data_IF_596584591284
#
_entry.id   IF_596584591284
#
_cell.length_a   1.000
_cell.length_b   1.000
_cell.length_c   1.000
_cell.angle_alpha   90.00
_cell.angle_beta   90.00
_cell.angle_gamma   90.00
#
_symmetry.space_group_name_H-M   'P 1'
#
loop_
_entity.id
_entity.type
_entity.pdbx_description
1 polymer ?
#
# COMPACT_ATOMS: atom_id res chain seq x y z
N UNK A 1 -23.40 6.37 -5.98
CA UNK A 1 -22.10 7.21 -6.74
C UNK A 1 -21.75 5.81 -7.93
N UNK A 2 -21.94 5.74 -9.29
CA UNK A 2 -21.26 4.14 -10.12
C UNK A 2 -19.76 4.53 -10.36
N UNK A 3 -19.71 3.09 -10.52
CA UNK A 3 -17.98 2.92 -10.08
C UNK A 3 -17.37 3.45 -11.02
N UNK A 4 -17.76 3.53 -12.58
CA UNK A 4 -17.40 4.28 -13.48
C UNK A 4 -16.96 5.35 -13.64
N UNK A 5 -17.89 6.07 -12.84
CA UNK A 5 -17.67 7.98 -12.23
C UNK A 5 -16.29 7.62 -11.39
N UNK A 6 -15.83 6.83 -10.49
CA UNK A 6 -15.13 6.97 -9.73
C UNK A 6 -14.09 6.71 -10.69
N UNK A 7 -13.84 5.99 -11.36
CA UNK A 7 -12.58 5.31 -12.19
C UNK A 7 -12.04 6.04 -13.32
N UNK A 8 -12.85 7.24 -13.71
CA UNK A 8 -13.30 7.95 -14.40
C UNK A 8 -11.97 9.27 -14.18
N UNK A 9 -13.10 9.86 -12.66
CA UNK A 9 -12.33 10.95 -12.05
C UNK A 9 -10.54 10.66 -11.27
N UNK A 10 -10.84 9.25 -11.25
CA UNK A 10 -9.05 8.92 -11.07
C UNK A 10 -8.38 8.95 -12.14
N UNK A 11 -8.62 7.85 -13.01
CA UNK A 11 -8.14 8.19 -14.25
C UNK A 11 -7.78 9.65 -14.65
N UNK A 12 -8.46 11.06 -14.61
CA UNK A 12 -8.40 12.18 -15.00
C UNK A 12 -6.90 12.64 -13.86
N UNK A 13 -7.36 12.41 -12.44
CA UNK A 13 -6.51 12.54 -11.52
C UNK A 13 -4.87 12.00 -12.29
N UNK A 14 -5.03 10.79 -12.56
CA UNK A 14 -3.59 10.08 -12.91
C UNK A 14 -2.87 10.79 -14.18
N UNK A 15 -3.82 11.18 -14.43
CA UNK A 15 -3.02 12.40 -16.05
C UNK A 15 -2.49 13.30 -15.69
N UNK A 16 -3.04 14.12 -14.50
CA UNK A 16 -2.35 15.25 -13.79
C UNK A 16 -1.30 15.05 -13.03
N UNK A 17 -1.41 14.01 -12.85
CA UNK A 17 -0.06 12.88 -11.72
C UNK A 17 1.41 13.03 -12.81
N UNK A 18 0.58 12.45 -14.15
CA UNK A 18 1.78 12.29 -15.30
C UNK A 18 2.45 13.14 -15.71
N UNK A 19 1.35 14.36 -16.09
CA UNK A 19 1.95 15.59 -16.83
C UNK A 19 3.04 16.31 -15.77
N UNK A 20 2.91 16.34 -14.14
CA UNK A 20 4.18 16.73 -13.22
C UNK A 20 4.93 15.68 -12.69
N UNK A 21 5.70 14.44 -13.67
CA UNK A 21 5.82 13.17 -13.63
C UNK A 21 7.80 13.55 -13.07
N UNK A 22 7.80 14.85 -13.47
CA UNK A 22 9.79 15.51 -12.86
C UNK A 22 9.55 15.39 -11.28
N UNK A 23 8.54 15.99 -10.57
CA UNK A 23 8.71 16.18 -9.58
C UNK A 23 9.19 15.12 -8.60
N UNK A 24 9.70 15.64 -7.57
CA UNK A 24 10.66 14.75 -6.71
C UNK A 24 9.26 13.56 -6.18
N UNK A 25 10.09 12.34 -5.47
CA UNK A 25 8.96 11.13 -5.43
C UNK A 25 8.03 11.24 -3.96
N UNK A 26 8.78 12.43 -2.80
CA UNK A 26 7.74 12.77 -1.93
C UNK A 26 6.82 13.70 -2.22
N UNK A 27 6.57 14.84 -3.39
CA UNK A 27 5.59 15.50 -4.07
C UNK A 27 4.93 14.44 -4.75
N UNK A 28 5.37 13.73 -5.62
CA UNK A 28 4.35 12.71 -5.92
C UNK A 28 3.39 12.06 -5.16
N UNK A 29 4.13 11.48 -4.29
CA UNK A 29 3.28 10.50 -3.28
C UNK A 29 2.41 11.82 -2.52
N UNK A 30 2.79 12.31 -2.08
CA UNK A 30 1.17 13.51 -1.49
C UNK A 30 0.42 13.93 -2.53
N UNK A 31 0.66 14.38 -3.58
CA UNK A 31 -0.17 14.76 -4.79
C UNK A 31 -1.14 13.41 -5.10
N UNK A 32 -0.58 11.97 -5.08
CA UNK A 32 -1.22 11.00 -5.64
C UNK A 32 -2.73 10.93 -3.94
N UNK A 33 -1.98 11.11 -2.72
CA UNK A 33 -3.20 10.77 -1.36
C UNK A 33 -3.87 11.69 -1.48
N UNK A 34 -3.32 13.74 -1.79
CA UNK A 34 -4.24 14.40 -1.80
C UNK A 34 -5.30 14.73 -2.82
N UNK A 35 -5.19 14.63 -4.63
CA UNK A 35 -5.74 13.97 -5.25
C UNK A 35 -6.56 12.94 -5.85
N UNK A 36 -5.54 11.84 -6.17
CA UNK A 36 -6.38 10.14 -6.89
C UNK A 36 -7.05 9.56 -5.68
N UNK A 37 -6.18 9.41 -4.57
CA UNK A 37 -6.41 8.27 -3.37
C UNK A 37 -7.75 9.29 -2.82
N UNK A 38 -7.86 10.71 -2.45
CA UNK A 38 -9.03 11.41 -1.92
C UNK A 38 -10.39 11.02 -2.91
N UNK A 39 -10.13 10.75 -4.27
CA UNK A 39 -11.48 10.26 -4.48
C UNK A 39 -11.62 8.84 -4.44
N UNK A 40 -10.85 7.80 -4.67
CA UNK A 40 -11.18 6.26 -4.75
C UNK A 40 -11.67 6.23 -2.58
N UNK A 41 -11.10 7.03 -2.19
CA UNK A 41 -11.54 6.73 -0.52
C UNK A 41 -12.65 7.19 0.16
N UNK A 42 -13.46 8.10 -0.85
CA UNK A 42 -14.54 8.70 -1.06
C UNK A 42 -15.51 7.29 -0.78
N UNK A 43 -16.51 7.64 -0.17
CA UNK A 43 -17.61 6.58 0.19
C UNK A 43 -16.94 4.62 0.23
N UNK A 44 -15.59 4.33 0.04
CA UNK A 44 -15.02 3.29 -0.56
C UNK A 44 -15.27 2.30 0.79
N UNK A 45 -15.05 2.59 2.32
CA UNK A 45 -16.04 1.00 2.78
C UNK A 45 -17.37 0.59 2.59
N UNK A 46 -18.59 1.57 1.65
CA UNK A 46 -19.68 1.64 1.99
C UNK A 46 -19.98 0.69 0.32
N UNK A 47 -19.33 0.42 -0.74
CA UNK A 47 -18.91 0.12 -1.83
C UNK A 47 -18.38 -1.02 -2.79
N UNK A 48 -17.29 -0.88 -1.34
CA UNK A 48 -15.87 -1.68 -2.27
C UNK A 48 -16.45 -3.37 -1.92
N UNK A 49 -16.79 -3.60 -1.02
CA UNK A 49 -17.21 -5.25 -0.70
C UNK A 49 -18.55 -5.65 -2.22
N UNK A 50 -19.11 -5.50 -2.35
CA UNK A 50 -20.26 -5.14 -3.02
C UNK A 50 -19.57 -5.31 -4.65
N UNK A 51 -18.61 -4.69 -4.69
CA UNK A 51 -17.99 -4.58 -6.26
C UNK A 51 -17.76 -6.44 -6.61
N UNK A 52 -17.30 -6.52 -7.68
CA UNK A 52 -17.20 -7.62 -8.67
C UNK A 52 -15.78 -7.50 -8.59
N UNK A 53 -15.37 -8.76 -8.78
CA UNK A 53 -13.88 -8.85 -8.63
C UNK A 53 -12.93 -8.05 -9.98
N UNK A 54 -13.53 -8.38 -11.08
CA UNK A 54 -13.39 -7.59 -12.42
C UNK A 54 -13.04 -5.96 -11.94
N UNK A 55 -14.42 -5.41 -11.06
CA UNK A 55 -14.11 -3.65 -10.96
C UNK A 55 -13.32 -3.55 -9.71
N UNK A 56 -13.04 -4.70 -8.77
CA UNK A 56 -12.10 -4.39 -7.42
C UNK A 56 -10.72 -4.77 -8.44
N UNK A 57 -10.44 -5.22 -9.15
CA UNK A 57 -8.74 -5.11 -10.31
C UNK A 57 -9.22 -3.42 -10.86
N UNK A 58 -9.72 -3.44 -11.46
CA UNK A 58 -10.08 -1.72 -12.53
C UNK A 58 -9.35 -1.00 -10.99
N UNK A 59 -10.15 -0.58 -9.92
CA UNK A 59 -9.21 0.12 -8.88
C UNK A 59 -8.04 0.29 -8.47
N UNK A 60 -7.66 -1.41 -8.34
CA UNK A 60 -6.11 -1.53 -8.23
C UNK A 60 -5.17 -1.62 -8.86
N UNK A 61 -5.62 -1.50 -10.44
CA UNK A 61 -5.05 -1.25 -11.33
C UNK A 61 -4.49 0.21 -11.35
N UNK A 62 -5.52 0.91 -10.90
CA UNK A 62 -5.39 2.58 -11.18
C UNK A 62 -4.09 3.51 -10.17
N UNK A 63 -4.03 2.44 -9.22
CA UNK A 63 -3.17 2.70 -8.04
C UNK A 63 -2.00 2.22 -8.66
N UNK A 64 -1.96 1.31 -9.01
CA UNK A 64 -0.70 0.21 -9.91
C UNK A 64 -0.12 1.62 -10.85
N UNK A 65 -0.41 2.08 -11.33
CA UNK A 65 -0.17 2.80 -12.41
C UNK A 65 0.73 4.35 -12.24
N UNK A 66 -0.49 4.60 -10.73
CA UNK A 66 0.17 5.33 -9.78
C UNK A 66 1.30 5.49 -9.31
N UNK A 67 1.20 4.29 -8.64
CA UNK A 67 2.80 3.52 -7.75
C UNK A 67 4.20 3.64 -8.48
N UNK A 68 3.42 3.41 -10.00
CA UNK A 68 4.93 3.25 -10.83
C UNK A 68 5.40 4.63 -11.51
N UNK A 69 3.95 5.42 -11.32
CA UNK A 69 4.33 7.20 -11.89
C UNK A 69 5.56 7.95 -10.48
N UNK A 70 4.73 7.25 -9.26
CA UNK A 70 5.79 8.01 -8.20
C UNK A 70 7.23 7.69 -8.18
N UNK A 71 7.17 6.00 -8.33
CA UNK A 71 8.53 5.06 -8.22
C UNK A 71 9.29 5.04 -9.10
N UNK A 72 8.92 5.58 -10.55
CA UNK A 72 9.99 5.01 -11.60
C UNK A 72 10.15 4.28 -11.76
N UNK A 73 9.05 3.17 -11.13
CA UNK A 73 9.46 1.33 -11.36
C UNK A 73 9.41 1.20 -13.17
N UNK A 74 9.69 0.26 -13.55
CA UNK A 74 9.60 -0.51 -14.83
C UNK A 74 8.56 -1.33 -14.64
N UNK A 75 8.03 -1.33 -16.38
CA UNK A 75 6.92 -2.26 -16.68
C UNK A 75 6.75 -3.63 -16.05
N UNK A 76 6.09 -4.33 -15.90
CA UNK A 76 5.89 -5.64 -14.86
C UNK A 76 6.46 -5.72 -13.76
N UNK A 77 6.41 -4.41 -13.03
CA UNK A 77 7.25 -4.56 -11.86
C UNK A 77 6.04 -4.95 -11.13
N UNK A 78 6.05 -6.17 -9.89
CA UNK A 78 4.88 -6.30 -8.96
C UNK A 78 4.31 -5.33 -8.06
N UNK A 79 3.23 -5.32 -8.02
CA UNK A 79 2.23 -4.38 -7.84
C UNK A 79 2.36 -4.62 -5.95
N UNK A 80 2.58 -5.51 -5.18
CA UNK A 80 2.80 -6.00 -3.91
C UNK A 80 3.95 -5.17 -3.71
N UNK A 81 5.70 -5.71 -4.71
CA UNK A 81 6.52 -4.54 -3.88
C UNK A 81 6.81 -3.13 -4.14
N UNK A 82 5.67 -3.05 -4.85
CA UNK A 82 5.38 -1.29 -4.76
C UNK A 82 4.63 -0.43 -4.45
N UNK A 83 3.92 -1.36 -3.77
CA UNK A 83 2.60 -1.01 -2.82
C UNK A 83 4.10 -0.51 -1.10
N UNK A 84 4.65 -2.07 -1.01
CA UNK A 84 5.69 -2.34 0.28
C UNK A 84 6.23 -0.68 0.50
N UNK A 85 7.04 -0.78 -0.95
CA UNK A 85 8.04 0.41 -1.20
C UNK A 85 7.57 1.60 -0.89
N UNK A 86 6.36 1.84 -1.40
CA UNK A 86 5.53 3.21 -0.93
C UNK A 86 5.08 3.00 0.48
N UNK A 87 4.63 2.09 1.01
CA UNK A 87 4.06 1.88 2.29
C UNK A 87 2.82 2.28 1.95
N UNK A 88 2.31 1.72 0.65
CA UNK A 88 0.83 1.69 0.34
C UNK A 88 -0.09 0.82 0.67
N UNK A 89 -1.22 0.83 1.36
CA UNK A 89 -2.37 -0.49 1.15
C UNK A 89 -2.64 -0.63 0.13
N UNK A 90 -3.30 -2.10 -0.24
CA UNK A 90 -4.34 -2.25 -1.31
C UNK A 90 -5.29 -1.80 -1.10
N UNK A 91 -6.15 -1.36 -1.93
CA UNK A 91 -7.04 -0.92 -2.25
C UNK A 91 -8.00 -1.53 -0.82
N UNK A 92 -7.87 -2.97 -1.03
CA UNK A 92 -9.06 -3.68 0.02
C UNK A 92 -8.81 -3.69 1.16
N UNK A 93 -7.48 -3.49 1.48
CA UNK A 93 -6.94 -3.24 3.17
C UNK A 93 -7.40 -1.61 3.27
N UNK A 94 -7.05 -1.02 2.69
CA UNK A 94 -7.37 0.86 2.96
C UNK A 94 -9.09 0.49 3.10
N UNK A 95 -10.02 -0.17 2.56
CA UNK A 95 -11.75 -0.24 2.72
C UNK A 95 -11.90 -0.71 4.40
N UNK A 96 -11.54 -1.73 4.12
CA UNK A 96 -10.72 -2.30 5.83
C UNK A 96 -10.77 -1.76 7.30
N UNK A 97 -9.52 -0.53 7.12
CA UNK A 97 -8.90 0.50 7.97
C UNK A 97 -10.13 1.39 7.90
N UNK A 98 -10.17 2.09 6.87
CA UNK A 98 -11.50 3.29 6.93
C UNK A 98 -12.81 2.76 7.56
N UNK A 99 -13.15 1.52 7.01
CA UNK A 99 -14.84 1.03 7.80
C UNK A 99 -14.58 1.13 9.19
N UNK A 100 -13.08 -0.09 9.41
CA UNK A 100 -13.46 0.34 10.84
C UNK A 100 -13.14 1.32 11.84
N UNK A 101 -12.36 2.29 11.16
CA UNK A 101 -12.61 3.59 11.96
C UNK A 101 -13.85 4.38 12.06
N UNK A 102 -14.68 4.45 11.06
CA UNK A 102 -16.57 4.75 10.95
C UNK A 102 -17.26 3.49 11.80
N UNK A 103 -16.60 2.47 11.91
CA UNK A 103 -18.05 1.26 12.62
C UNK A 103 -17.54 1.64 13.94
N UNK A 104 -15.86 1.96 14.55
CA UNK A 104 -15.39 2.61 15.65
C UNK A 104 -16.38 3.60 16.21
N UNK A 105 -15.73 4.56 15.21
CA UNK A 105 -16.92 6.10 15.38
C UNK A 105 -18.46 5.75 15.84
N UNK A 106 -19.18 5.37 15.11
CA UNK A 106 -20.32 4.83 15.07
C UNK A 106 -20.80 4.19 16.47
N UNK A 107 -20.06 2.93 16.74
CA UNK A 107 -20.13 2.33 18.15
C UNK A 107 -19.92 3.32 19.44
N UNK A 108 -19.20 4.21 19.29
CA UNK A 108 -18.78 4.77 20.59
C UNK A 108 -19.56 5.95 20.86
N UNK A 109 -20.22 6.97 19.16
CA UNK A 109 -20.17 8.49 19.41
C UNK A 109 -21.39 8.57 18.58
N UNK A 110 -22.28 7.70 17.73
CA UNK A 110 -23.35 7.90 17.17
C UNK A 110 -24.89 7.73 18.30
N UNK A 111 -25.26 9.25 17.77
CA UNK A 111 -26.71 9.42 18.22
C UNK A 111 -27.86 9.23 17.68
N UNK A 112 -27.65 9.27 16.39
CA UNK A 112 -28.53 9.39 15.54
C UNK A 112 -28.95 8.63 15.47
N UNK A 113 -31.16 8.08 15.72
CA UNK A 113 -31.24 6.69 15.67
C UNK A 113 -31.44 5.53 14.67
N UNK A 114 -31.53 7.14 13.27
CA UNK A 114 -31.79 5.94 11.98
C UNK A 114 -29.75 4.74 11.88
N UNK A 115 -28.90 5.58 12.34
CA UNK A 115 -27.55 4.96 12.12
C UNK A 115 -27.75 3.94 13.24
N UNK A 116 -28.17 4.19 14.47
CA UNK A 116 -27.73 3.03 15.68
C UNK A 116 -28.68 1.83 15.43
N UNK A 117 -29.63 2.20 14.50
CA UNK A 117 -30.75 0.99 14.18
C UNK A 117 -30.78 0.03 13.24
N UNK A 118 -29.79 0.81 12.28
CA UNK A 118 -28.50 -0.58 11.59
C UNK A 118 -27.34 -0.98 12.15
N UNK A 119 -26.96 -0.93 13.28
CA UNK A 119 -25.92 -1.37 14.11
C UNK A 119 -26.94 -2.85 14.62
N UNK A 120 -25.68 -4.12 14.11
CA UNK A 120 -26.22 -5.12 15.14
C UNK A 120 -26.60 -5.23 16.80
N UNK A 121 -26.96 -5.94 17.53
CA UNK A 121 -27.32 -5.53 18.70
C UNK A 121 -26.38 -6.68 19.42
N UNK A 122 -25.61 -6.12 20.93
CA UNK A 122 -24.49 -6.90 21.15
C UNK A 122 -24.75 -8.01 21.88
N UNK A 123 -24.40 -9.00 21.80
CA UNK A 123 -23.83 -9.81 22.22
C UNK A 123 -24.00 -10.24 23.70
N UNK A 124 -25.05 -10.27 24.58
CA UNK A 124 -24.97 -9.64 25.83
C UNK A 124 -24.52 -11.28 26.71
N UNK A 125 -24.82 -12.57 25.95
CA UNK A 125 -24.99 -13.75 26.39
C UNK A 125 -23.00 -14.17 26.55
N UNK A 126 -23.02 -13.84 25.53
CA UNK A 126 -21.11 -13.45 25.60
C UNK A 126 -20.22 -12.92 26.20
N UNK A 127 -20.63 -11.69 26.74
CA UNK A 127 -20.31 -10.71 27.79
C UNK A 127 -19.84 -11.47 28.73
N UNK A 128 -19.79 -12.17 29.17
CA UNK A 128 -19.51 -13.04 30.42
C UNK A 128 -17.93 -13.93 30.39
N UNK A 129 -18.05 -14.31 28.63
CA UNK A 129 -16.57 -14.43 28.12
C UNK A 129 -15.28 -13.77 28.33
N UNK A 130 -14.74 -13.58 29.10
CA UNK A 130 -13.20 -12.39 28.84
C UNK A 130 -12.75 -12.20 27.53
N UNK A 131 -12.80 -13.03 26.45
CA UNK A 131 -12.30 -12.84 25.48
C UNK A 131 -12.84 -12.13 23.80
N UNK A 132 -14.58 -12.10 24.33
CA UNK A 132 -15.72 -11.50 23.57
C UNK A 132 -16.34 -10.32 23.89
N UNK A 133 -16.06 -9.07 25.30
CA UNK A 133 -16.74 -8.61 25.61
C UNK A 133 -16.71 -7.86 24.50
N UNK A 134 -18.52 -6.94 24.50
CA UNK A 134 -18.17 -6.06 23.03
C UNK A 134 -18.45 -6.34 21.80
N UNK A 135 -18.55 -7.81 21.80
CA UNK A 135 -19.29 -8.70 20.70
C UNK A 135 -20.25 -8.37 20.19
N UNK A 136 -21.02 -8.27 18.87
CA UNK A 136 -22.03 -8.17 18.75
C UNK A 136 -22.62 -9.12 17.82
N UNK A 137 -23.73 -9.71 18.11
CA UNK A 137 -24.63 -10.47 17.43
C UNK A 137 -24.44 -10.79 15.38
N UNK A 138 -23.78 -11.34 14.90
CA UNK A 138 -23.67 -11.60 13.94
C UNK A 138 -24.86 -11.32 13.20
N UNK A 139 -25.29 -10.77 11.57
CA UNK A 139 -26.08 -10.43 10.82
C UNK A 139 -26.56 -12.10 10.72
N UNK A 140 -28.25 -12.94 10.00
CA UNK A 140 -28.38 -13.34 9.84
C UNK A 140 -27.85 -13.44 8.50
N UNK A 141 -28.01 -14.59 7.57
CA UNK A 141 -27.43 -14.91 6.26
C UNK A 141 -28.54 -14.69 4.94
N UNK A 142 -28.65 -12.95 4.88
CA UNK A 142 -29.82 -12.57 3.91
C UNK A 142 -28.89 -12.85 2.76
N UNK A 143 -27.94 -13.68 2.18
CA UNK A 143 -27.39 -13.31 0.77
C UNK A 143 -25.57 -13.02 1.04
N UNK A 144 -25.17 -13.20 -0.37
CA UNK A 144 -24.08 -12.45 -0.66
C UNK A 144 -23.92 -10.77 -1.03
N UNK A 145 -24.66 -10.32 -1.32
CA UNK A 145 -24.80 -9.16 -1.38
C UNK A 145 -25.05 -7.97 -0.28
N UNK A 146 -25.83 -8.74 0.44
CA UNK A 146 -26.18 -7.78 2.20
C UNK A 146 -24.96 -8.83 2.96
N UNK A 147 -24.23 -9.96 3.24
CA UNK A 147 -23.17 -9.85 3.85
C UNK A 147 -22.11 -9.37 3.56
N UNK A 148 -21.83 -8.39 2.44
CA UNK A 148 -20.83 -7.87 1.83
C UNK A 148 -21.11 -6.37 2.26
N UNK A 149 -22.04 -5.83 2.63
CA UNK A 149 -22.71 -4.25 3.11
C UNK A 149 -21.61 -3.96 4.13
N UNK A 150 -21.92 -2.90 4.31
CA UNK A 150 -20.66 -1.81 5.19
C UNK A 150 -21.36 -2.60 7.09
N UNK A 151 -22.52 -2.60 7.19
CA UNK A 151 -22.65 -3.33 8.48
C UNK A 151 -22.16 -4.93 9.08
N UNK A 152 -22.75 -5.61 8.05
CA UNK A 152 -22.65 -6.84 8.07
C UNK A 152 -20.90 -7.21 7.80
N UNK A 153 -20.24 -6.31 7.01
CA UNK A 153 -19.16 -6.54 6.89
C UNK A 153 -18.22 -6.52 8.11
N UNK A 154 -18.20 -5.39 8.43
CA UNK A 154 -17.66 -4.39 9.58
C UNK A 154 -17.88 -5.36 10.81
N UNK A 155 -18.80 -5.61 11.29
CA UNK A 155 -19.58 -6.30 12.46
C UNK A 155 -18.80 -7.84 12.81
N UNK A 156 -18.34 -8.07 11.63
CA UNK A 156 -17.53 -9.83 11.27
C UNK A 156 -15.84 -9.13 11.98
N UNK A 157 -15.57 -8.05 11.14
CA UNK A 157 -14.46 -7.43 11.41
C UNK A 157 -13.79 -7.26 12.58
N UNK A 158 -15.09 -6.20 13.11
CA UNK A 158 -15.08 -5.56 14.84
C UNK A 158 -15.17 -7.29 15.48
N UNK A 159 -15.65 -7.93 15.50
CA UNK A 159 -15.48 -8.91 16.24
C UNK A 159 -14.32 -9.42 16.54
N UNK A 160 -13.67 -10.26 15.52
CA UNK A 160 -12.15 -10.50 15.48
C UNK A 160 -11.04 -9.44 16.29
N UNK A 161 -11.77 -8.27 16.71
CA UNK A 161 -10.59 -7.40 17.12
C UNK A 161 -10.81 -7.47 18.54
N UNK A 162 -9.10 -7.86 19.73
CA UNK A 162 -9.39 -7.77 20.77
C UNK A 162 -9.90 -6.85 22.21
N UNK A 163 -10.68 -7.17 22.60
CA UNK A 163 -11.31 -5.94 23.67
C UNK A 163 -10.79 -4.74 24.11
N UNK A 164 -9.26 -4.85 24.48
CA UNK A 164 -8.73 -3.54 25.08
C UNK A 164 -8.49 -2.32 23.71
N UNK A 165 -8.47 -3.42 22.26
CA UNK A 165 -8.61 -2.25 21.18
C UNK A 165 -10.58 -1.47 20.95
N UNK A 166 -11.25 -2.60 21.65
CA UNK A 166 -12.72 -1.67 21.09
C UNK A 166 -12.67 -0.73 21.91
N UNK A 167 -12.25 -0.61 23.62
CA UNK A 167 -12.49 0.12 24.50
C UNK A 167 -11.54 1.17 24.03
N UNK A 168 -10.90 1.62 23.15
CA UNK A 168 -10.11 3.10 22.66
C UNK A 168 -10.82 3.80 22.41
N UNK A 169 -10.11 4.74 22.45
CA UNK A 169 -10.89 6.18 22.07
C UNK A 169 -10.52 6.16 20.62
N UNK A 170 -11.03 7.64 20.03
CA UNK A 170 -11.07 7.63 18.07
C UNK A 170 -9.36 7.66 17.79
N UNK A 171 -8.72 8.44 18.86
CA UNK A 171 -7.32 8.82 18.07
C UNK A 171 -6.53 7.45 18.92
N UNK A 172 -6.60 7.01 19.51
CA UNK A 172 -6.06 5.93 19.60
C UNK A 172 -6.29 4.75 19.24
N UNK A 173 -7.37 4.34 18.83
CA UNK A 173 -7.92 3.96 17.72
C UNK A 173 -7.42 3.62 16.04
N UNK A 174 -7.63 4.97 15.70
CA UNK A 174 -6.44 5.60 14.78
C UNK A 174 -5.16 4.98 14.81
N UNK A 175 -4.89 5.75 15.73
CA UNK A 175 -3.23 5.02 15.75
C UNK A 175 -3.27 3.51 15.55
N UNK A 176 -3.64 2.94 16.41
CA UNK A 176 -3.87 1.37 16.36
C UNK A 176 -4.18 0.83 14.51
N UNK A 177 -4.83 1.34 13.76
CA UNK A 177 -5.34 1.05 12.90
C UNK A 177 -4.36 1.53 11.68
N UNK A 178 -3.33 3.01 12.00
CA UNK A 178 -2.27 3.22 11.14
C UNK A 178 -1.31 1.75 11.51
N UNK A 179 -1.21 1.13 12.20
CA UNK A 179 0.45 0.29 12.46
C UNK A 179 -0.59 -1.11 11.34
N UNK A 180 -2.07 -1.08 10.88
CA UNK A 180 -2.28 -2.09 9.97
C UNK A 180 -1.81 -2.01 8.78
N UNK A 181 -1.08 -0.53 8.45
CA UNK A 181 -0.75 -0.04 7.16
C UNK A 181 0.81 -0.84 7.25
N UNK A 182 0.97 -0.81 5.89
CA UNK A 182 2.93 -1.06 5.43
C UNK A 182 3.69 -0.29 6.06
N UNK A 183 4.66 -0.97 6.83
CA UNK A 183 5.93 0.09 6.94
C UNK A 183 6.51 0.98 5.71
N UNK A 184 6.68 2.25 5.60
CA UNK A 184 7.46 2.85 4.69
C UNK A 184 8.89 3.22 5.20
N UNK A 185 9.53 2.65 3.51
CA UNK A 185 11.06 2.55 3.77
C UNK A 185 11.22 4.43 3.86
N UNK A 186 11.69 4.88 4.72
CA UNK A 186 12.26 6.06 5.00
C UNK A 186 13.24 6.59 4.20
N UNK A 187 14.43 5.57 4.14
CA UNK A 187 15.93 6.39 3.33
C UNK A 187 15.45 6.69 1.78
N UNK A 188 14.46 6.18 1.32
CA UNK A 188 14.42 6.61 -0.16
C UNK A 188 13.71 8.12 -0.32
N UNK A 189 13.79 8.91 0.94
CA UNK A 189 12.21 10.04 0.57
C UNK A 189 13.24 11.42 0.36
N UNK A 190 15.01 11.22 0.79
CA UNK A 190 15.54 12.02 0.06
C UNK A 190 16.44 11.78 -1.46
N UNK A 191 17.25 13.35 -1.99
CA UNK A 191 17.66 13.03 -3.49
C UNK A 191 16.59 13.42 -4.31
N UNK A 192 17.47 12.98 -5.46
CA UNK A 192 16.50 13.28 -6.87
C UNK A 192 15.98 12.12 -7.36
N UNK A 193 14.68 12.65 -8.10
CA UNK A 193 14.39 11.44 -8.58
C UNK A 193 14.75 10.44 -9.29
N UNK A 194 15.80 10.76 -10.25
CA UNK A 194 16.66 9.33 -11.02
C UNK A 194 17.02 8.50 -10.34
N UNK A 195 17.69 9.02 -9.42
CA UNK A 195 19.02 8.14 -8.24
C UNK A 195 17.83 7.17 -7.45
N UNK A 196 16.84 7.84 -6.98
CA UNK A 196 15.52 7.06 -6.25
C UNK A 196 14.66 5.94 -7.21
N UNK A 197 14.48 6.60 -8.83
CA UNK A 197 14.18 5.62 -9.45
C UNK A 197 14.61 4.41 -9.68
N UNK A 198 16.25 4.37 -9.41
CA UNK A 198 17.11 3.59 -9.96
C UNK A 198 17.26 2.41 -8.84
N UNK A 199 17.02 2.79 -7.49
CA UNK A 199 17.38 2.13 -6.53
C UNK A 199 16.39 2.00 -5.86
N UNK A 200 15.08 1.80 -6.53
CA UNK A 200 13.52 1.10 -6.53
C UNK A 200 13.85 0.24 -7.22
N UNK A 201 13.83 0.42 -8.54
CA UNK A 201 14.21 -0.79 -9.51
C UNK A 201 14.73 -1.74 -8.90
N UNK A 202 16.42 -1.81 -8.50
CA UNK A 202 17.22 -2.85 -7.96
C UNK A 202 16.88 -3.39 -6.71
N UNK A 203 16.06 -2.49 -5.70
CA UNK A 203 14.83 -2.70 -4.75
C UNK A 203 13.90 -3.91 -4.83
N UNK A 204 13.00 -3.63 -5.96
CA UNK A 204 12.00 -4.67 -6.39
C UNK A 204 12.67 -5.45 -7.37
N UNK A 205 13.81 -5.94 -7.52
CA UNK A 205 14.19 -6.55 -8.59
C UNK A 205 13.78 -6.48 -9.83
N UNK A 206 13.88 -5.65 -10.26
CA UNK A 206 13.54 -5.28 -11.97
C UNK A 206 14.56 -4.07 -12.72
N UNK A 207 16.15 -4.25 -11.99
CA UNK A 207 16.78 -3.46 -12.28
C UNK A 207 17.14 -3.76 -14.03
N UNK A 208 18.07 -3.22 -14.72
CA UNK A 208 18.17 -2.64 -16.45
C UNK A 208 19.50 -3.81 -16.16
N UNK A 209 20.03 -4.95 -15.09
CA UNK A 209 21.59 -5.37 -15.14
C UNK A 209 21.14 -6.87 -16.11
N UNK A 210 21.99 -7.03 -16.91
CA UNK A 210 22.20 -8.09 -18.10
C UNK A 210 21.02 -9.56 -17.32
N UNK A 211 21.87 -10.05 -15.89
CA UNK A 211 21.01 -10.75 -15.54
C UNK A 211 19.31 -10.95 -15.50
N UNK A 212 18.92 -9.65 -15.25
CA UNK A 212 17.33 -9.25 -15.01
C UNK A 212 17.00 -9.27 -16.48
N UNK A 213 17.85 -8.42 -17.67
CA UNK A 213 17.18 -8.64 -18.80
C UNK A 213 16.95 -9.90 -19.47
N UNK A 214 18.21 -10.57 -19.46
CA UNK A 214 18.55 -12.09 -19.63
C UNK A 214 17.16 -12.86 -19.62
N UNK A 215 17.07 -12.96 -18.11
CA UNK A 215 15.81 -13.85 -17.59
C UNK A 215 14.18 -12.96 -18.06
N UNK A 216 14.16 -11.81 -19.20
CA UNK A 216 12.86 -11.39 -19.67
C UNK A 216 13.19 -11.56 -21.07
N UNK A 217 14.05 -12.39 -21.39
CA UNK A 217 14.17 -12.74 -23.31
C UNK A 217 14.72 -11.64 -23.73
N UNK A 218 15.75 -10.63 -23.18
CA UNK A 218 15.17 -9.38 -23.94
C UNK A 218 16.95 -9.01 -24.54
N UNK A 219 17.72 -9.54 -23.56
CA UNK A 219 19.08 -9.99 -24.15
C UNK A 219 19.86 -11.17 -24.11
N UNK A 220 20.58 -11.78 -25.04
CA UNK A 220 20.82 -12.69 -25.31
C UNK A 220 22.10 -13.65 -24.22
N UNK A 221 22.80 -12.74 -23.52
CA UNK A 221 23.46 -13.16 -22.17
C UNK A 221 23.90 -12.45 -20.90
N UNK A 222 23.52 -12.87 -19.65
CA UNK A 222 23.59 -12.38 -18.61
C UNK A 222 24.87 -11.81 -17.95
N UNK A 223 25.90 -11.86 -19.03
CA UNK A 223 27.28 -11.71 -18.50
C UNK A 223 27.11 -10.23 -18.37
N UNK A 224 28.41 -9.83 -17.47
CA UNK A 224 29.12 -8.59 -17.18
C UNK A 224 29.84 -8.49 -18.04
N UNK A 225 30.01 -7.02 -18.46
CA UNK A 225 31.66 -6.40 -19.28
C UNK A 225 32.38 -7.11 -18.45
N UNK A 226 32.20 -7.01 -17.47
CA UNK A 226 33.89 -7.46 -16.63
C UNK A 226 34.39 -9.20 -17.29
N UNK A 227 33.72 -10.26 -18.13
CA UNK A 227 33.52 -11.42 -17.93
C UNK A 227 32.88 -12.31 -17.17
N UNK A 228 32.07 -11.51 -16.02
CA UNK A 228 31.77 -12.16 -14.90
C UNK A 228 31.05 -12.98 -15.47
N UNK A 229 30.16 -14.29 -15.03
CA UNK A 229 29.06 -14.90 -15.83
C UNK A 229 27.10 -14.42 -15.81
N UNK A 230 27.16 -13.56 -14.82
CA UNK A 230 26.16 -13.04 -14.65
C UNK A 230 26.15 -11.67 -13.77
N UNK A 231 25.94 -10.72 -14.39
CA UNK A 231 25.95 -9.26 -14.19
C UNK A 231 24.51 -9.09 -13.14
N UNK A 232 24.48 -9.29 -11.88
CA UNK A 232 23.35 -9.84 -11.01
C UNK A 232 23.95 -8.25 -10.04
N UNK A 233 22.65 -7.59 -9.25
CA UNK A 233 23.43 -6.62 -8.23
C UNK A 233 23.52 -6.84 -6.79
N UNK A 234 24.20 -8.16 -6.42
CA UNK A 234 24.97 -8.41 -5.87
C UNK A 234 26.94 -8.18 -6.40
N UNK A 235 27.01 -9.00 -7.33
CA UNK A 235 28.28 -8.42 -8.58
C UNK A 235 28.28 -7.04 -8.55
N UNK A 236 27.08 -6.31 -9.35
CA UNK A 236 27.88 -4.93 -9.71
C UNK A 236 27.63 -4.29 -8.39
N UNK A 237 27.26 -4.43 -7.33
CA UNK A 237 27.32 -3.54 -6.11
C UNK A 237 28.46 -3.79 -5.06
N UNK A 238 29.43 -5.01 -5.13
CA UNK A 238 30.17 -5.80 -4.32
C UNK A 238 31.31 -6.20 -4.92
N UNK A 239 31.12 -6.54 -6.30
CA UNK A 239 32.33 -7.83 -6.35
C UNK A 239 32.74 -6.96 -8.11
N UNK A 240 32.34 -6.49 -8.73
CA UNK A 240 32.67 -5.86 -10.56
C UNK A 240 33.63 -4.65 -10.25
N UNK A 241 35.02 -5.22 -10.62
CA UNK A 241 36.09 -4.68 -11.18
C UNK A 241 35.98 -3.10 -11.56
N UNK A 242 35.02 -3.10 -12.70
CA UNK A 242 34.66 -2.14 -13.88
C UNK A 242 34.52 -0.97 -12.66
N UNK A 243 33.32 -1.30 -11.56
CA UNK A 243 33.00 -0.29 -10.83
C UNK A 243 33.26 -0.19 -9.46
N UNK A 244 34.72 -0.34 -9.16
CA UNK A 244 35.66 -0.44 -8.27
C UNK A 244 35.32 0.89 -8.12
N UNK A 245 35.83 2.10 -8.69
CA UNK A 245 36.10 3.70 -8.20
C UNK A 245 34.65 3.99 -8.16
N UNK A 246 33.35 4.44 -8.83
CA UNK A 246 32.13 4.64 -8.24
C UNK A 246 31.45 3.73 -6.96
N UNK A 247 32.14 2.84 -6.63
CA UNK A 247 32.14 2.18 -5.38
C UNK A 247 32.36 2.71 -4.06
N UNK A 248 33.80 3.17 -4.41
CA UNK A 248 34.89 4.00 -3.36
C UNK A 248 34.18 5.01 -3.41
N UNK A 249 33.47 5.44 -4.07
CA UNK A 249 32.69 7.20 -3.87
C UNK A 249 31.68 7.07 -3.36
N UNK A 250 30.95 6.39 -3.96
CA UNK A 250 29.69 5.84 -2.93
C UNK A 250 29.65 5.54 -1.60
N UNK A 251 30.46 4.80 -1.23
CA UNK A 251 31.35 4.13 0.38
C UNK A 251 31.65 5.10 1.15
N UNK A 252 32.53 6.05 0.70
CA UNK A 252 32.75 7.69 1.21
C UNK A 252 31.63 8.33 1.38
N UNK A 253 30.74 8.28 0.87
CA UNK A 253 29.75 9.31 1.02
C UNK A 253 28.72 8.73 1.94
N UNK A 254 28.42 7.20 1.81
CA UNK A 254 27.78 6.70 2.97
C UNK A 254 28.69 6.76 4.24
N UNK A 255 29.57 6.31 4.70
CA UNK A 255 30.32 6.60 5.64
C UNK A 255 30.33 8.06 6.39
N UNK A 256 30.02 9.17 5.33
CA UNK A 256 30.14 10.56 5.75
C UNK A 256 28.52 10.56 6.63
N UNK A 257 27.66 9.96 5.85
CA UNK A 257 26.20 10.69 5.81
C UNK A 257 25.29 9.31 6.94
N UNK A 258 26.11 8.03 7.33
CA UNK A 258 25.61 6.74 7.86
C UNK A 258 26.56 6.20 8.27
N UNK A 259 27.11 6.49 9.64
CA UNK A 259 28.06 5.85 10.19
C UNK A 259 27.80 4.01 10.56
N UNK A 260 28.16 3.20 10.37
CA UNK A 260 28.10 1.92 10.02
C UNK A 260 27.56 1.29 9.01
N UNK A 261 27.28 1.60 7.67
CA UNK A 261 26.19 1.79 6.55
C UNK A 261 27.14 0.17 6.30
N UNK A 262 25.91 -0.78 6.36
CA UNK A 262 26.47 -2.22 5.92
C UNK A 262 25.59 -2.49 4.34
N UNK A 263 25.94 -2.88 3.05
CA UNK A 263 26.09 -2.20 1.85
C UNK A 263 24.92 -3.92 1.54
N UNK A 264 25.06 -5.05 2.58
CA UNK A 264 24.44 -6.02 2.67
C UNK A 264 23.03 -6.23 2.88
N UNK A 265 22.24 -4.77 3.39
CA UNK A 265 20.99 -4.27 3.43
C UNK A 265 20.62 -3.69 2.34
N UNK A 266 20.97 -3.67 1.13
CA UNK A 266 20.37 -3.00 -0.23
C UNK A 266 19.34 -3.55 -1.04
#
# INVERSE_FOLDING_TARGET
MQLNEVCLRANRKLSVLRSVKILNRQTLDLLYKITLRSVIDYALPVYFNNLTQKQKMRLEQIQYRAAKLVTGALHLTSKDKLNTELGWETIKKRSEILGLNIFHKIHRYETRPLIRSCMPKIDYERENNLRSKGAYIPFKNYGSKFNSSFFPYHTKLWNTLPKNIKALNITDFKTFTNTMKPTRYKHFQKGNKYANSLLTRIRVGRSQLNQQTFSLGQIDSPECLCHHKEESPMHYFLDCFLYLQERQAMLQLFEHYIPNFNLLYI
#
